data_IF_782980537622
#
_entry.id   IF_782980537622
#
_cell.length_a   1.000
_cell.length_b   1.000
_cell.length_c   1.000
_cell.angle_alpha   90.00
_cell.angle_beta   90.00
_cell.angle_gamma   90.00
#
_symmetry.space_group_name_H-M   'P 1'
#
loop_
_entity.id
_entity.type
_entity.pdbx_description
1 polymer ?
#
# COMPACT_ATOMS: atom_id res chain seq x y z
N UNK A 1 -13.08 13.21 -20.71
CA UNK A 1 -12.77 11.64 -21.50
C UNK A 1 -11.61 11.34 -20.72
N UNK A 2 -11.41 10.50 -19.16
CA UNK A 2 -10.11 10.14 -18.59
C UNK A 2 -9.05 10.02 -19.12
N UNK A 3 -8.22 9.51 -19.05
CA UNK A 3 -6.89 8.46 -19.87
C UNK A 3 -7.11 7.51 -19.26
N UNK A 4 -6.84 6.24 -20.10
CA UNK A 4 -6.79 4.54 -19.82
C UNK A 4 -6.26 4.26 -18.91
N UNK A 5 -4.62 5.32 -18.43
CA UNK A 5 -4.18 4.75 -17.74
C UNK A 5 -4.32 5.09 -16.10
N UNK A 6 -4.93 6.17 -15.48
CA UNK A 6 -5.77 5.98 -14.73
C UNK A 6 -6.82 4.81 -14.42
N UNK A 7 -7.61 4.80 -15.32
CA UNK A 7 -8.42 3.33 -14.72
C UNK A 7 -7.71 1.92 -14.34
N UNK A 8 -6.39 1.93 -15.73
CA UNK A 8 -5.20 0.99 -15.12
C UNK A 8 -5.05 0.65 -13.70
N UNK A 9 -4.28 2.11 -13.33
CA UNK A 9 -3.82 2.50 -11.96
C UNK A 9 -5.00 2.31 -10.80
N UNK A 10 -6.16 2.52 -11.07
CA UNK A 10 -7.49 2.32 -10.18
C UNK A 10 -7.44 0.96 -10.07
N UNK A 11 -7.41 0.43 -10.95
CA UNK A 11 -7.95 -1.31 -11.21
C UNK A 11 -6.76 -1.70 -10.23
N UNK A 12 -5.66 -1.87 -10.44
CA UNK A 12 -4.08 -2.55 -9.84
C UNK A 12 -4.69 -2.55 -8.51
N UNK A 13 -4.72 -1.19 -8.18
CA UNK A 13 -4.65 -0.87 -6.32
C UNK A 13 -6.53 -0.91 -5.70
N UNK A 14 -7.35 -1.58 -6.15
CA UNK A 14 -8.73 -1.95 -6.10
C UNK A 14 -8.58 -3.41 -5.95
N UNK A 15 -7.89 -3.95 -6.96
CA UNK A 15 -7.75 -5.20 -6.96
C UNK A 15 -8.98 -6.51 -6.35
N UNK A 16 -10.52 -6.33 -6.93
CA UNK A 16 -11.66 -6.96 -6.91
C UNK A 16 -11.33 -8.37 -6.49
N UNK A 17 -9.81 -9.41 -6.65
CA UNK A 17 -9.95 -10.08 -5.64
C UNK A 17 -9.05 -10.45 -4.66
N UNK A 18 -8.42 -8.78 -3.94
CA UNK A 18 -7.23 -8.68 -2.86
C UNK A 18 -7.03 -7.87 -2.19
N UNK A 19 -7.46 -7.06 -1.83
CA UNK A 19 -7.54 -5.63 -1.03
C UNK A 19 -5.83 -5.22 -0.88
N UNK A 20 -6.08 -3.85 -0.54
CA UNK A 20 -4.18 -3.38 -0.69
C UNK A 20 -3.24 -4.05 -0.18
N UNK A 21 -3.35 -5.25 1.35
CA UNK A 21 -2.58 -6.25 1.82
C UNK A 21 -1.75 -6.69 1.11
N UNK A 22 -2.83 -7.22 0.46
CA UNK A 22 -2.27 -8.27 -0.21
C UNK A 22 -1.27 -7.82 -1.75
N UNK A 23 -1.09 -6.84 -2.75
CA UNK A 23 -0.52 -6.23 -3.57
C UNK A 23 0.62 -5.97 -3.09
N UNK A 24 0.81 -5.85 -1.33
CA UNK A 24 1.97 -5.36 -0.43
C UNK A 24 3.20 -6.57 -0.36
N UNK A 25 2.13 -8.06 0.24
CA UNK A 25 2.38 -9.36 0.35
C UNK A 25 3.09 -9.44 -1.05
N UNK A 26 2.53 -9.66 -2.21
CA UNK A 26 3.01 -10.19 -3.71
C UNK A 26 4.10 -9.34 -3.84
N UNK A 27 4.64 -7.95 -3.28
CA UNK A 27 6.14 -7.88 -3.92
C UNK A 27 7.18 -8.20 -2.65
N UNK A 28 6.78 -7.85 -1.42
CA UNK A 28 7.32 -8.56 -0.29
C UNK A 28 7.99 -10.19 -0.70
N UNK A 29 6.75 -10.73 -1.52
CA UNK A 29 6.74 -12.06 -1.54
C UNK A 29 8.18 -12.14 -2.66
N UNK A 30 8.05 -11.27 -4.18
CA UNK A 30 8.80 -11.38 -5.24
C UNK A 30 10.57 -10.62 -4.51
N UNK A 31 10.35 -9.69 -3.34
CA UNK A 31 11.60 -9.21 -3.31
C UNK A 31 12.73 -10.64 -2.32
N UNK A 32 11.84 -11.18 -1.60
CA UNK A 32 12.31 -12.70 -0.72
C UNK A 32 13.05 -13.45 -1.63
N UNK A 33 12.42 -13.96 -2.61
CA UNK A 33 12.60 -14.79 -3.56
C UNK A 33 14.38 -14.34 -4.49
N UNK A 34 13.75 -12.74 -4.89
CA UNK A 34 14.83 -12.49 -5.79
C UNK A 34 16.41 -11.71 -4.62
N UNK A 35 16.27 -12.23 -3.47
CA UNK A 35 17.52 -11.81 -2.60
C UNK A 35 17.53 -12.99 -2.32
N UNK A 36 17.00 -14.03 -2.69
CA UNK A 36 17.63 -15.43 -1.83
C UNK A 36 17.75 -15.06 -0.21
N UNK A 37 16.61 -15.30 0.17
CA UNK A 37 16.39 -14.57 1.46
C UNK A 37 17.06 -15.75 2.61
N UNK A 38 17.72 -16.06 3.37
CA UNK A 38 17.25 -17.21 4.36
C UNK A 38 16.18 -17.00 5.32
N UNK A 39 15.43 -18.53 5.47
CA UNK A 39 13.99 -18.86 5.87
C UNK A 39 13.58 -17.73 6.92
N UNK A 40 14.98 -17.92 7.91
CA UNK A 40 14.55 -17.01 9.01
C UNK A 40 15.16 -15.26 8.85
N UNK A 41 15.62 -15.40 7.69
CA UNK A 41 15.38 -14.06 7.15
C UNK A 41 14.01 -13.30 6.74
N UNK A 42 13.71 -14.39 5.93
CA UNK A 42 12.54 -14.18 5.08
C UNK A 42 11.49 -13.99 5.92
N UNK A 43 11.29 -15.00 7.22
CA UNK A 43 10.00 -15.11 7.97
C UNK A 43 10.39 -13.71 8.68
N UNK A 44 11.70 -12.80 8.77
CA UNK A 44 11.47 -11.99 10.00
C UNK A 44 10.90 -11.07 8.87
N UNK A 45 11.45 -10.54 8.18
CA UNK A 45 10.86 -9.76 6.97
C UNK A 45 8.94 -9.41 6.61
N UNK A 46 8.51 -11.13 6.55
CA UNK A 46 7.59 -11.27 6.67
C UNK A 46 6.11 -10.56 7.64
N UNK A 47 7.18 -11.60 9.04
CA UNK A 47 6.09 -10.79 10.23
C UNK A 47 6.58 -9.17 10.08
N UNK A 48 7.73 -8.65 10.18
CA UNK A 48 7.30 -7.03 10.37
C UNK A 48 6.56 -6.29 9.59
N UNK A 49 6.21 -6.90 8.15
CA UNK A 49 5.60 -6.39 7.13
C UNK A 49 4.31 -6.08 7.64
N UNK A 50 3.65 -7.56 8.06
CA UNK A 50 2.39 -7.96 8.19
C UNK A 50 2.22 -6.98 9.42
N UNK A 51 2.98 -6.84 10.82
CA UNK A 51 3.04 -6.43 12.09
C UNK A 51 2.40 -4.23 11.75
N UNK A 52 3.39 -4.33 10.69
CA UNK A 52 3.38 -2.64 10.24
C UNK A 52 1.76 -2.50 9.78
N UNK A 53 1.40 -3.39 8.66
CA UNK A 53 -0.18 -3.14 7.85
C UNK A 53 -1.06 -3.56 8.82
N UNK A 54 -0.84 -4.35 10.10
CA UNK A 54 -1.98 -4.98 10.53
C UNK A 54 -2.21 -3.38 11.85
N UNK A 55 -1.08 -2.87 12.35
CA UNK A 55 -0.94 -1.89 13.32
C UNK A 55 -1.80 -0.78 12.71
N UNK A 56 -1.44 -0.54 11.21
CA UNK A 56 -1.65 0.91 10.48
C UNK A 56 -3.33 0.57 10.16
N UNK A 57 -3.75 -0.56 10.31
CA UNK A 57 -5.09 -1.24 9.88
C UNK A 57 -5.87 -0.66 11.21
N UNK A 58 -5.42 -1.44 11.89
CA UNK A 58 -6.10 -0.64 13.43
C UNK A 58 -6.43 0.53 13.62
N UNK A 59 -5.38 1.32 13.68
CA UNK A 59 -5.09 2.99 13.42
C UNK A 59 -5.80 3.85 13.00
N UNK A 60 -5.79 3.48 11.38
CA UNK A 60 -6.62 3.92 10.27
C UNK A 60 -8.29 3.80 10.17
N UNK A 61 -8.74 2.77 10.71
CA UNK A 61 -10.22 2.50 11.26
C UNK A 61 -10.62 3.04 12.40
N UNK A 62 -9.80 3.08 13.37
CA UNK A 62 -10.21 3.98 15.08
C UNK A 62 -10.33 5.34 14.37
N UNK A 63 -9.50 5.75 13.12
CA UNK A 63 -9.69 7.65 13.12
C UNK A 63 -10.85 7.99 12.33
N UNK A 64 -11.03 6.26 11.37
CA UNK A 64 -12.44 6.64 9.83
C UNK A 64 -13.81 7.07 10.76
N UNK A 65 -14.19 6.14 11.70
CA UNK A 65 -15.06 6.24 12.95
C UNK A 65 -15.17 7.52 13.74
N UNK A 66 -13.75 7.73 14.24
CA UNK A 66 -13.63 8.55 15.22
C UNK A 66 -14.31 10.18 14.56
N UNK A 67 -13.55 10.39 13.20
CA UNK A 67 -13.63 11.85 12.11
C UNK A 67 -14.89 11.72 11.68
N UNK A 68 -15.28 10.57 11.13
CA UNK A 68 -16.35 10.42 10.29
C UNK A 68 -16.74 11.17 9.09
N UNK A 69 -15.74 11.46 8.27
CA UNK A 69 -15.60 12.62 6.95
C UNK A 69 -16.36 11.96 5.80
N UNK A 70 -17.51 12.44 5.08
CA UNK A 70 -18.17 11.90 3.85
C UNK A 70 -17.22 11.92 3.12
N UNK A 71 -18.05 10.82 1.92
CA UNK A 71 -17.16 10.61 0.80
C UNK A 71 -17.30 11.67 -0.29
N UNK A 72 -16.14 12.06 -1.12
CA UNK A 72 -16.39 13.09 -2.23
C UNK A 72 -18.01 13.38 -2.19
N UNK A 73 -18.41 11.16 -3.39
CA UNK A 73 -19.89 11.01 -3.58
C UNK A 73 -21.20 11.93 -3.01
N UNK A 74 -20.95 11.64 -1.80
CA UNK A 74 -21.44 12.22 -0.85
C UNK A 74 -22.09 13.14 -0.32
N UNK A 75 -20.19 14.01 -0.51
CA UNK A 75 -20.57 15.48 -0.21
C UNK A 75 -20.81 15.89 -1.94
N UNK A 76 -20.58 15.41 -2.94
CA UNK A 76 -21.45 16.04 -4.33
C UNK A 76 -22.45 16.51 -4.50
N UNK A 77 -22.91 15.10 -4.01
CA UNK A 77 -24.60 14.68 -4.18
C UNK A 77 -25.19 15.77 -3.17
N UNK A 78 -24.80 16.02 -1.92
CA UNK A 78 -25.67 16.39 -0.56
C UNK A 78 -25.68 18.30 -1.09
N UNK A 79 -24.24 19.00 -1.59
CA UNK A 79 -24.29 20.08 -1.51
C UNK A 79 -23.80 20.34 -3.12
N UNK A 80 -24.27 19.89 -4.17
CA UNK A 80 -23.62 20.35 -5.16
C UNK A 80 -24.42 19.16 -6.39
N UNK A 81 -25.82 18.96 -6.08
CA UNK A 81 -26.30 17.69 -6.74
C UNK A 81 -26.41 18.21 -8.28
N UNK A 82 -26.18 17.30 -8.94
CA UNK A 82 -26.31 17.09 -10.29
C UNK A 82 -24.64 17.12 -10.99
N UNK A 83 -23.81 18.14 -10.42
CA UNK A 83 -22.70 18.87 -10.65
C UNK A 83 -21.82 17.62 -10.80
N UNK A 84 -21.41 16.00 -10.59
CA UNK A 84 -20.68 14.89 -11.10
C UNK A 84 -21.84 14.11 -11.39
N UNK A 85 -22.13 13.58 -12.46
CA UNK A 85 -23.15 13.38 -13.77
C UNK A 85 -22.30 11.78 -13.82
N UNK A 86 -21.06 11.51 -14.02
CA UNK A 86 -20.71 10.37 -13.60
C UNK A 86 -20.30 9.41 -12.33
N UNK A 87 -20.10 10.55 -11.12
CA UNK A 87 -19.85 9.93 -10.02
C UNK A 87 -18.33 9.37 -9.93
N UNK A 88 -17.82 8.61 -9.00
CA UNK A 88 -16.51 8.15 -8.80
C UNK A 88 -16.71 7.04 -9.85
N UNK A 89 -15.21 6.64 -10.30
CA UNK A 89 -14.91 5.50 -11.29
C UNK A 89 -14.73 4.27 -10.51
N UNK A 90 -14.61 4.35 -9.14
CA UNK A 90 -14.76 2.79 -8.31
C UNK A 90 -15.72 3.30 -7.47
N UNK A 91 -16.26 1.74 -7.10
CA UNK A 91 -17.84 2.34 -6.31
C UNK A 91 -17.39 2.73 -5.01
N UNK A 92 -18.07 3.93 -4.15
CA UNK A 92 -17.64 5.15 -3.14
C UNK A 92 -18.46 3.36 -1.67
N UNK A 93 -17.35 3.16 -1.55
CA UNK A 93 -17.14 2.59 0.03
C UNK A 93 -18.45 2.95 0.79
N UNK A 94 -18.64 2.02 1.77
CA UNK A 94 -20.17 2.83 3.00
C UNK A 94 -19.49 3.17 4.26
N UNK A 95 -17.98 3.07 3.96
CA UNK A 95 -17.80 3.93 5.05
C UNK A 95 -16.84 4.77 5.16
N UNK A 96 -16.50 5.91 6.33
CA UNK A 96 -15.97 7.16 6.19
C UNK A 96 -14.53 7.58 5.20
N UNK A 97 -14.42 8.57 4.49
CA UNK A 97 -13.60 8.81 3.81
C UNK A 97 -12.19 9.04 4.53
N UNK A 98 -12.28 10.04 5.27
CA UNK A 98 -10.71 10.13 6.18
C UNK A 98 -10.38 8.76 7.23
N UNK A 99 -9.43 8.75 7.37
CA UNK A 99 -8.38 8.43 6.28
C UNK A 99 -8.04 7.80 5.45
N UNK A 100 -7.43 7.52 4.01
CA UNK A 100 -7.17 6.71 3.13
C UNK A 100 -7.20 5.36 3.65
N UNK A 101 -7.89 4.01 3.35
CA UNK A 101 -7.59 3.18 3.43
C UNK A 101 -5.83 2.40 3.06
N UNK A 102 -6.22 2.25 1.84
CA UNK A 102 -4.89 2.43 0.93
C UNK A 102 -3.66 3.47 0.97
N UNK A 103 -3.92 4.12 0.45
CA UNK A 103 -2.51 5.45 1.31
C UNK A 103 -1.96 4.44 2.54
N UNK A 104 -2.68 4.10 3.84
CA UNK A 104 -1.83 3.91 4.67
C UNK A 104 -1.71 2.01 4.66
N UNK A 105 -1.79 0.96 4.44
CA UNK A 105 -1.41 0.12 4.02
C UNK A 105 0.03 0.04 3.05
N UNK A 106 -0.22 0.57 1.94
CA UNK A 106 0.52 1.31 0.80
C UNK A 106 1.95 1.96 1.63
N UNK A 107 2.05 2.68 2.36
CA UNK A 107 2.99 3.45 3.37
C UNK A 107 3.72 2.45 4.00
N UNK A 108 2.35 1.78 5.01
CA UNK A 108 2.78 0.97 6.17
C UNK A 108 3.99 -0.31 5.58
N UNK A 109 3.35 -0.67 4.79
CA UNK A 109 4.25 -2.42 3.73
C UNK A 109 5.31 -1.63 3.09
N UNK A 110 5.70 -0.90 2.21
CA UNK A 110 6.75 -0.22 1.38
C UNK A 110 7.64 0.14 2.11
N UNK A 111 7.14 0.92 2.88
CA UNK A 111 8.13 2.09 4.07
C UNK A 111 8.64 0.59 4.71
N UNK A 112 7.91 -0.03 5.13
CA UNK A 112 9.01 -0.87 5.92
C UNK A 112 9.85 -2.17 5.25
N UNK A 113 9.18 -2.38 3.88
CA UNK A 113 10.53 -3.07 2.87
C UNK A 113 11.61 -1.93 2.47
N UNK A 114 11.34 -0.77 2.58
CA UNK A 114 12.39 -0.06 2.27
C UNK A 114 13.67 -0.10 3.66
N UNK A 115 13.21 0.01 4.74
CA UNK A 115 13.89 -0.01 5.61
C UNK A 115 14.36 -1.50 5.96
N UNK A 116 14.27 -2.57 5.51
CA UNK A 116 14.67 -4.09 5.39
C UNK A 116 15.70 -4.32 4.49
N UNK A 117 15.39 -3.28 3.47
CA UNK A 117 16.43 -3.23 2.10
C UNK A 117 17.71 -2.76 2.38
N UNK A 118 17.53 -1.27 3.23
CA UNK A 118 18.59 -0.49 3.74
C UNK A 118 19.58 -1.03 4.54
N UNK A 119 19.17 -2.46 5.42
CA UNK A 119 20.05 -3.06 6.66
C UNK A 119 20.60 -3.75 5.62
N UNK A 120 20.19 -4.04 4.21
CA UNK A 120 21.31 -4.90 3.73
C UNK A 120 22.22 -4.40 2.59
N UNK A 121 22.28 -2.76 2.29
CA UNK A 121 23.15 -2.01 1.42
C UNK A 121 22.17 -1.92 0.22
N UNK A 122 20.86 -2.24 -0.23
CA UNK A 122 19.93 -2.02 -1.16
C UNK A 122 19.30 -1.26 -0.94
N UNK A 123 19.45 -0.01 -2.35
CA UNK A 123 18.48 0.83 -2.42
C UNK A 123 16.93 0.47 -3.03
N UNK A 124 16.01 0.37 -2.23
CA UNK A 124 14.76 0.04 -2.37
C UNK A 124 14.17 1.09 -3.28
N UNK A 125 14.86 2.48 -3.83
CA UNK A 125 13.99 3.65 -4.51
C UNK A 125 14.45 2.87 -6.09
N UNK A 126 15.72 2.54 -6.20
CA UNK A 126 16.35 2.14 -7.07
C UNK A 126 16.14 0.95 -8.12
N UNK A 127 14.84 0.12 -6.94
CA UNK A 127 14.41 -0.82 -7.88
C UNK A 127 13.52 -0.37 -8.99
N UNK A 128 13.32 -1.26 -9.95
CA UNK A 128 12.22 -1.40 -10.86
C UNK A 128 10.93 -2.81 -10.52
N UNK A 129 9.64 -2.32 -10.28
CA UNK A 129 8.94 -2.72 -10.00
C UNK A 129 7.95 -3.09 -10.80
N UNK A 130 6.94 -4.31 -11.32
CA UNK A 130 6.35 -4.05 -12.24
C UNK A 130 5.02 -5.07 -11.09
N UNK A 131 3.83 -4.40 -11.58
CA UNK A 131 2.23 -4.60 -10.61
C UNK A 131 1.79 -5.26 -11.92
N UNK A 132 1.28 -6.09 -11.86
CA UNK A 132 0.31 -6.72 -13.00
C UNK A 132 -0.45 -7.62 -12.63
N UNK A 133 -1.87 -7.49 -12.89
CA UNK A 133 -3.12 -7.99 -13.21
C UNK A 133 -3.38 -9.61 -13.99
N UNK A 134 -4.05 -10.40 -13.97
CA UNK A 134 -3.52 -11.68 -14.51
C UNK A 134 -4.95 -11.25 -15.61
N UNK A 135 -6.08 -10.64 -15.18
CA UNK A 135 -7.60 -10.81 -15.61
C UNK A 135 -8.11 -9.83 -15.29
N UNK A 136 -8.33 -8.26 -16.16
CA UNK A 136 -9.02 -7.27 -15.83
C UNK A 136 -10.34 -7.72 -15.85
N UNK A 137 -11.16 -6.91 -15.28
CA UNK A 137 -12.76 -7.07 -15.00
C UNK A 137 -13.37 -6.38 -16.35
N UNK A 138 -14.29 -7.00 -16.37
CA UNK A 138 -15.08 -6.57 -18.00
C UNK A 138 -15.14 -5.19 -18.37
N UNK A 139 -15.49 -4.32 -17.69
CA UNK A 139 -15.06 -2.79 -17.64
C UNK A 139 -14.09 -2.62 -18.11
N UNK A 140 -13.02 -2.82 -17.55
CA UNK A 140 -11.52 -2.81 -18.07
C UNK A 140 -11.09 -3.20 -19.18
N UNK A 141 -11.52 -4.32 -19.44
CA UNK A 141 -11.27 -5.24 -21.00
C UNK A 141 -11.61 -4.09 -21.72
N UNK A 142 -12.70 -3.24 -21.79
CA UNK A 142 -13.31 -2.57 -23.27
C UNK A 142 -12.49 -1.52 -22.97
N UNK A 143 -11.44 -0.64 -22.10
CA UNK A 143 -10.56 0.18 -22.05
C UNK A 143 -9.28 -0.02 -22.30
N UNK A 144 -8.80 -1.52 -22.62
CA UNK A 144 -7.48 -2.08 -22.79
C UNK A 144 -7.61 -2.86 -24.04
N UNK A 145 -8.55 -2.44 -25.22
CA UNK A 145 -9.06 -3.20 -26.18
C UNK A 145 -8.73 -4.54 -26.51
N UNK A 146 -9.25 -5.21 -25.10
CA UNK A 146 -8.92 -6.86 -25.20
C UNK A 146 -7.49 -7.35 -24.74
N UNK A 147 -6.88 -6.49 -24.56
CA UNK A 147 -5.49 -7.04 -23.77
C UNK A 147 -5.58 -7.68 -22.63
N UNK A 148 -4.97 -9.00 -22.18
CA UNK A 148 -4.71 -10.18 -21.61
C UNK A 148 -4.63 -9.40 -20.00
N UNK A 149 -4.18 -8.78 -20.01
CA UNK A 149 -2.95 -8.13 -18.57
C UNK A 149 -2.79 -6.46 -18.57
N UNK A 150 -2.86 -5.79 -17.56
CA UNK A 150 -2.45 -4.87 -17.07
C UNK A 150 -1.10 -5.30 -16.05
N UNK A 151 -0.21 -3.96 -17.16
CA UNK A 151 1.05 -4.37 -15.96
C UNK A 151 1.71 -2.87 -16.00
N UNK A 152 1.80 -2.30 -14.57
CA UNK A 152 2.31 -0.85 -14.87
C UNK A 152 4.01 -0.69 -13.80
N UNK A 153 4.72 -0.20 -14.48
CA UNK A 153 6.15 -0.09 -13.98
C UNK A 153 6.04 0.81 -12.93
N UNK A 154 6.92 0.45 -12.14
CA UNK A 154 6.86 1.71 -10.54
C UNK A 154 8.83 1.95 -10.60
N UNK A 155 9.23 3.29 -10.37
CA UNK A 155 10.59 3.31 -9.87
C UNK A 155 10.31 3.26 -8.39
N UNK A 156 10.81 2.36 -8.00
CA UNK A 156 10.97 2.45 -6.47
C UNK A 156 9.64 2.24 -5.73
N UNK A 157 9.73 1.67 -4.62
CA UNK A 157 9.09 1.33 -3.31
C UNK A 157 8.51 2.48 -2.95
N UNK A 158 8.99 3.76 -2.84
CA UNK A 158 7.99 4.98 -2.70
C UNK A 158 7.40 5.20 -3.63
N UNK A 159 6.86 5.44 -5.03
CA UNK A 159 6.33 5.45 -5.78
C UNK A 159 5.33 4.65 -5.88
N UNK A 160 5.85 3.32 -5.51
CA UNK A 160 4.25 2.04 -4.76
C UNK A 160 3.62 2.41 -3.74
N UNK A 161 4.25 3.51 -2.75
CA UNK A 161 3.87 3.56 -1.53
C UNK A 161 2.62 5.01 -2.11
N UNK A 162 2.90 5.78 -2.57
CA UNK A 162 2.21 7.01 -3.58
C UNK A 162 0.98 6.41 -4.00
N UNK A 163 1.45 5.19 -5.21
CA UNK A 163 0.27 5.12 -5.80
C UNK A 163 -0.85 4.55 -5.28
N UNK A 164 -0.60 4.03 -4.23
CA UNK A 164 -1.56 3.69 -3.36
C UNK A 164 -2.85 4.75 -3.54
N UNK A 165 -2.54 5.95 -2.56
CA UNK A 165 -3.66 7.03 -2.33
C UNK A 165 -3.52 7.86 -3.74
N UNK A 166 -2.89 7.66 -5.07
CA UNK A 166 -3.35 8.56 -6.38
C UNK A 166 -4.32 7.45 -6.54
N UNK A 167 -4.07 6.49 -6.74
CA UNK A 167 -5.30 5.26 -7.19
C UNK A 167 -6.73 5.42 -6.37
N UNK A 168 -6.64 6.22 -5.41
CA UNK A 168 -7.92 6.81 -4.53
C UNK A 168 -8.65 8.04 -4.75
N UNK A 169 -7.53 8.88 -5.36
CA UNK A 169 -8.23 9.91 -5.07
C UNK A 169 -8.46 10.49 -6.87
N UNK A 170 -6.75 10.48 -7.77
CA UNK A 170 -7.09 11.32 -8.72
C UNK A 170 -7.41 10.13 -9.81
N UNK A 171 -7.77 8.50 -9.45
CA UNK A 171 -7.70 7.77 -10.45
C UNK A 171 -9.62 7.46 -10.14
N UNK A 172 -9.90 6.89 -8.60
CA UNK A 172 -10.83 6.44 -7.76
C UNK A 172 -11.76 7.40 -7.85
N UNK A 173 -11.71 8.62 -7.28
CA UNK A 173 -12.55 9.56 -7.40
C UNK A 173 -13.43 9.47 -5.61
N UNK A 174 -12.64 7.93 -4.90
CA UNK A 174 -13.42 8.17 -3.70
C UNK A 174 -12.53 8.54 -2.42
N UNK A 175 -11.83 9.38 -2.59
CA UNK A 175 -10.74 9.90 -1.50
C UNK A 175 -10.70 11.42 -1.78
N UNK A 176 -10.71 12.41 -0.84
CA UNK A 176 -10.25 13.50 -1.01
C UNK A 176 -8.67 13.65 -1.08
N UNK A 177 -8.00 14.67 -1.19
CA UNK A 177 -6.34 14.40 -1.38
C UNK A 177 -5.83 14.59 0.49
N UNK A 178 -6.30 15.17 1.18
CA UNK A 178 -5.96 15.17 2.77
C UNK A 178 -6.26 13.87 3.06
N UNK A 179 -6.65 12.69 2.94
CA UNK A 179 -7.76 11.41 3.22
C UNK A 179 -6.27 10.95 2.79
N UNK A 180 -5.74 10.86 1.61
CA UNK A 180 -4.26 10.24 1.17
C UNK A 180 -3.39 10.95 2.10
N UNK A 181 -2.92 11.94 2.08
CA UNK A 181 -2.02 12.68 3.15
C UNK A 181 -2.14 11.89 4.37
N UNK A 182 -3.52 11.89 5.12
CA UNK A 182 -3.61 11.50 6.60
C UNK A 182 -3.28 9.51 6.22
N UNK A 183 -3.71 8.98 5.11
CA UNK A 183 -3.07 7.95 5.36
C UNK A 183 -1.95 7.15 5.04
N UNK A 184 -0.89 7.98 4.63
CA UNK A 184 0.05 8.10 4.13
C UNK A 184 0.61 8.45 5.81
N UNK A 185 0.57 9.24 6.59
CA UNK A 185 1.34 9.52 7.87
C UNK A 185 1.20 8.70 9.05
N UNK A 186 -0.46 7.75 9.13
CA UNK A 186 -0.73 6.64 9.79
C UNK A 186 0.49 5.23 9.14
N UNK A 187 0.52 5.38 8.05
CA UNK A 187 0.95 4.30 7.69
C UNK A 187 2.79 4.23 8.02
N UNK A 188 3.19 5.58 7.58
CA UNK A 188 4.67 5.66 8.06
C UNK A 188 5.02 5.62 9.38
N UNK A 189 4.06 6.06 10.43
CA UNK A 189 4.29 6.00 11.56
C UNK A 189 4.09 4.43 11.87
N UNK A 190 3.19 3.49 11.28
CA UNK A 190 2.98 2.11 11.94
C UNK A 190 4.46 1.43 11.19
N UNK A 191 4.58 1.92 10.08
CA UNK A 191 6.30 1.13 9.87
C UNK A 191 7.20 1.37 11.02
N UNK A 192 7.58 2.56 10.94
CA UNK A 192 8.70 2.94 11.97
C UNK A 192 8.53 2.25 13.29
N UNK A 193 7.91 2.49 13.81
CA UNK A 193 7.25 2.13 15.06
C UNK A 193 7.21 0.13 14.86
N UNK A 194 7.34 -0.70 14.09
CA UNK A 194 6.86 -1.99 13.92
C UNK A 194 8.35 -1.95 13.40
N UNK A 195 9.38 -1.52 12.51
CA UNK A 195 10.98 -1.17 12.68
C UNK A 195 11.28 -1.62 13.85
N UNK A 196 11.35 -0.32 14.78
CA UNK A 196 12.35 0.43 15.71
C UNK A 196 11.84 -0.99 16.52
N UNK A 197 10.54 -1.49 17.24
CA UNK A 197 10.73 -2.03 18.32
C UNK A 197 10.36 -3.51 18.16
N UNK A 198 9.73 -4.59 17.10
CA UNK A 198 10.20 -5.59 16.88
C UNK A 198 11.18 -6.62 15.94
N UNK A 199 11.40 -7.73 16.29
CA UNK A 199 12.56 -8.89 16.27
C UNK A 199 13.46 -7.74 15.46
N UNK A 200 13.89 -7.49 16.97
CA UNK A 200 15.78 -7.29 16.26
C UNK A 200 16.29 -8.17 16.99
N UNK A 201 17.44 -8.25 15.98
CA UNK A 201 18.67 -8.92 16.30
C UNK A 201 19.18 -9.13 17.70
N UNK A 202 18.91 -10.38 18.50
CA UNK A 202 19.49 -10.30 19.68
C UNK A 202 21.07 -9.65 19.38
N UNK A 203 21.26 -8.77 20.52
CA UNK A 203 23.11 -8.78 21.01
C UNK A 203 23.16 -10.22 21.00
N UNK A 204 24.62 -10.72 20.55
CA UNK A 204 24.61 -12.01 21.20
C UNK A 204 25.30 -11.90 22.46
N UNK A 205 25.02 -12.60 23.03
CA UNK A 205 25.14 -12.84 24.82
C UNK A 205 26.70 -12.84 24.83
N UNK A 206 27.06 -11.95 25.78
CA UNK A 206 28.58 -11.56 25.81
C UNK A 206 28.78 -12.96 26.55
N UNK A 207 29.86 -13.67 25.74
CA UNK A 207 30.39 -14.57 26.09
C UNK A 207 31.59 -14.35 27.02
N UNK A 208 31.78 -14.76 28.26
CA UNK A 208 32.72 -14.02 29.38
C UNK A 208 33.98 -15.09 29.28
N UNK A 209 35.10 -14.23 28.77
CA UNK A 209 36.00 -14.72 28.42
C UNK A 209 36.56 -15.68 29.40
N UNK A 210 36.87 -17.06 29.27
CA UNK A 210 37.21 -17.95 29.80
C UNK A 210 38.92 -17.30 30.40
N UNK A 211 38.94 -17.31 31.64
CA UNK A 211 39.90 -17.01 32.32
C UNK A 211 40.86 -18.18 31.63
N UNK A 212 42.35 -18.10 31.10
CA UNK A 212 43.43 -18.06 31.11
C UNK A 212 43.62 -18.99 31.99
N UNK A 213 44.01 -20.80 30.96
CA UNK A 213 44.22 -22.06 32.05
C UNK A 213 45.66 -21.49 32.58
#
# INVERSE_FOLDING_TARGET
HRPPFFDAVGFLFEDGASGPPTGVSHVLTALIARLDLPVAEAARWQALVWAALHRAGNEVWREKYCRNILRPQTAMDRFWPGAWTNGPAIPSPTFPAYPSGHSCFGASGYRTMLRLLAERGVDGDALTVWMAAPDPERWLRQLTRGGDRIAIRFEGLSALAEAGGFSRTACGGIHFWHDDIGGQRIGEAAASLAYRTLLKPRRAPHRPSLPPM
#
